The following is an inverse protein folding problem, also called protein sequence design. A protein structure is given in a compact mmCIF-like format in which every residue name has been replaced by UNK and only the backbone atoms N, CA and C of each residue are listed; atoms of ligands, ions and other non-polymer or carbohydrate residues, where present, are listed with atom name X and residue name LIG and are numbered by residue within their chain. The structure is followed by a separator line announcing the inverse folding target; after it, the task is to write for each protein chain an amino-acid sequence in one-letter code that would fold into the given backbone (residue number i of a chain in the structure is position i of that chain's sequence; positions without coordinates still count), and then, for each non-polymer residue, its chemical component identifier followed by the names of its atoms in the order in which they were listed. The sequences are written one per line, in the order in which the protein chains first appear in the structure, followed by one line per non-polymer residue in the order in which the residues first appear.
data_IF_265023047274
#
_entry.id   IF_265023047274
#
_cell.length_a   1.000
_cell.length_b   1.000
_cell.length_c   1.000
_cell.angle_alpha   90.00
_cell.angle_beta   90.00
_cell.angle_gamma   90.00
#
_symmetry.space_group_name_H-M   'P 1'
#
loop_
_entity.id
_entity.type
_entity.pdbx_description
1 polymer ?
#
# COMPACT_ATOMS: atom_id res chain seq x y z
N UNK A 1 19.39 -11.25 -64.64
CA UNK A 1 20.06 -12.89 -63.89
C UNK A 1 21.13 -11.95 -63.16
N UNK A 2 21.06 -11.39 -61.99
CA UNK A 2 20.08 -11.29 -60.99
C UNK A 2 20.49 -9.98 -59.99
N UNK A 3 19.33 -8.76 -59.67
CA UNK A 3 20.05 -7.78 -58.56
C UNK A 3 20.01 -8.16 -57.38
N UNK A 4 21.46 -8.67 -56.98
CA UNK A 4 21.76 -8.99 -55.76
C UNK A 4 21.40 -7.36 -55.06
N UNK A 5 20.44 -6.86 -54.43
CA UNK A 5 20.27 -5.81 -53.44
C UNK A 5 21.31 -6.18 -52.11
N UNK A 6 22.42 -5.66 -52.31
CA UNK A 6 23.06 -5.20 -51.22
C UNK A 6 22.46 -5.22 -50.13
N UNK A 7 21.82 -6.17 -49.26
CA UNK A 7 20.79 -5.89 -47.63
C UNK A 7 22.22 -6.02 -46.76
N UNK A 8 22.98 -5.35 -46.38
CA UNK A 8 24.61 -4.49 -46.14
C UNK A 8 23.96 -3.37 -44.99
N UNK A 9 22.87 -3.17 -44.43
CA UNK A 9 22.74 -2.00 -43.60
C UNK A 9 24.03 -1.56 -43.06
N UNK A 10 24.01 -0.09 -43.13
CA UNK A 10 25.66 0.37 -43.04
C UNK A 10 25.74 0.00 -41.13
N UNK A 11 26.84 -0.81 -41.08
CA UNK A 11 27.64 -0.94 -39.67
C UNK A 11 26.99 -0.09 -38.24
N UNK A 12 27.32 0.88 -38.92
CA UNK A 12 27.20 2.75 -37.86
C UNK A 12 25.61 2.45 -37.48
N UNK A 13 24.73 2.09 -38.22
CA UNK A 13 23.07 2.20 -38.24
C UNK A 13 23.02 0.77 -36.66
N UNK A 14 23.86 -0.42 -37.27
CA UNK A 14 23.49 -1.65 -36.35
C UNK A 14 24.00 -1.34 -34.78
N UNK A 15 24.95 -0.65 -34.64
CA UNK A 15 25.19 -0.30 -33.45
C UNK A 15 24.33 0.62 -32.76
N UNK A 16 23.73 1.52 -33.18
CA UNK A 16 22.16 2.61 -32.81
C UNK A 16 21.08 1.33 -32.67
N UNK A 17 20.68 0.79 -33.67
CA UNK A 17 19.74 -0.73 -33.43
C UNK A 17 20.00 -1.75 -32.06
N UNK A 18 21.27 -2.16 -31.95
CA UNK A 18 21.06 -2.82 -31.00
C UNK A 18 20.77 -2.50 -29.38
N UNK A 19 21.76 -0.89 -29.13
CA UNK A 19 21.52 0.15 -27.90
C UNK A 19 20.10 0.02 -27.90
N UNK A 20 19.07 0.91 -29.33
CA UNK A 20 17.82 1.20 -28.62
C UNK A 20 17.44 -0.27 -28.57
N UNK A 21 17.37 -1.06 -28.97
CA UNK A 21 16.94 -2.27 -28.64
C UNK A 21 16.91 -2.56 -26.90
N UNK A 22 18.11 -2.71 -26.59
CA UNK A 22 18.27 -3.06 -25.13
C UNK A 22 17.45 -1.90 -24.79
N UNK A 23 17.45 -0.79 -24.70
CA UNK A 23 16.99 0.40 -24.11
C UNK A 23 15.17 0.47 -23.73
N UNK A 24 15.03 -0.15 -25.31
CA UNK A 24 13.62 -0.50 -25.53
C UNK A 24 13.29 -1.84 -24.27
N UNK A 25 13.83 -2.59 -24.87
CA UNK A 25 13.87 -4.15 -23.60
C UNK A 25 13.91 -3.57 -21.59
N UNK A 26 14.75 -2.52 -21.50
CA UNK A 26 14.93 -2.55 -20.15
C UNK A 26 14.07 -1.34 -19.94
N UNK A 27 13.18 -0.62 -20.80
CA UNK A 27 12.20 0.01 -20.43
C UNK A 27 10.74 -0.47 -20.41
N UNK A 28 10.33 -1.65 -21.09
CA UNK A 28 9.45 -2.45 -20.77
C UNK A 28 9.40 -3.59 -20.01
N UNK A 29 10.71 -3.79 -19.32
CA UNK A 29 10.57 -4.27 -18.02
C UNK A 29 10.52 -3.26 -16.47
N UNK A 30 10.47 -1.82 -16.96
CA UNK A 30 10.71 -1.36 -16.05
C UNK A 30 8.55 -0.42 -16.28
N UNK A 31 8.54 -0.60 -17.09
CA UNK A 31 6.70 -0.43 -17.76
C UNK A 31 6.11 -1.60 -16.69
N UNK A 32 6.68 -2.55 -16.87
CA UNK A 32 6.11 -3.95 -16.19
C UNK A 32 6.30 -3.64 -14.59
N UNK A 33 7.17 -3.57 -14.01
CA UNK A 33 7.34 -3.12 -12.94
C UNK A 33 6.07 -1.65 -12.33
N UNK A 34 6.13 -0.46 -13.15
CA UNK A 34 4.79 0.09 -12.90
C UNK A 34 3.60 0.59 -13.47
N UNK A 35 3.31 -1.08 -13.83
CA UNK A 35 1.93 -1.68 -13.90
C UNK A 35 1.07 -1.88 -12.68
N UNK A 36 -0.03 -2.48 -12.54
CA UNK A 36 -0.42 -2.07 -11.31
C UNK A 36 -0.19 -4.21 -10.76
N UNK A 37 0.24 -4.84 -12.08
CA UNK A 37 0.96 -6.03 -11.64
C UNK A 37 1.99 -6.35 -11.19
N UNK A 38 2.71 -5.24 -11.94
CA UNK A 38 4.36 -5.05 -11.28
C UNK A 38 4.20 -4.62 -9.95
N UNK A 39 3.65 -3.66 -9.67
CA UNK A 39 3.52 -2.96 -8.14
C UNK A 39 2.95 -4.12 -7.00
N UNK A 40 2.21 -4.68 -7.79
CA UNK A 40 1.78 -5.59 -6.57
C UNK A 40 3.01 -6.67 -6.58
N UNK A 41 3.80 -7.24 -7.59
CA UNK A 41 4.60 -8.12 -7.56
C UNK A 41 6.55 -7.63 -6.57
N UNK A 42 6.49 -6.54 -6.58
CA UNK A 42 6.80 -5.52 -6.24
C UNK A 42 6.44 -5.65 -4.38
N UNK A 43 5.85 -6.08 -3.98
CA UNK A 43 5.49 -6.31 -2.65
C UNK A 43 5.70 -7.37 -2.18
N UNK A 44 6.66 -8.09 -1.41
CA UNK A 44 7.05 -9.12 -0.63
C UNK A 44 6.06 -9.47 0.19
N UNK A 45 4.74 -10.00 -0.34
CA UNK A 45 3.88 -10.80 0.90
C UNK A 45 4.39 -11.50 1.75
N UNK A 46 4.00 -11.03 3.33
CA UNK A 46 4.59 -12.05 4.40
C UNK A 46 3.44 -13.41 4.04
N UNK A 47 4.11 -14.52 4.11
CA UNK A 47 3.17 -15.85 3.61
C UNK A 47 3.07 -16.04 5.04
N UNK A 48 3.39 -15.42 6.28
CA UNK A 48 3.13 -15.98 7.75
C UNK A 48 1.90 -14.98 8.22
N UNK A 49 1.72 -13.40 7.64
CA UNK A 49 0.78 -12.56 7.73
C UNK A 49 -0.63 -13.00 7.73
N UNK A 50 -1.03 -13.20 8.84
CA UNK A 50 -2.91 -13.80 9.48
C UNK A 50 -3.39 -12.38 9.75
N UNK A 51 -3.86 -12.23 8.45
CA UNK A 51 -4.82 -10.65 9.00
C UNK A 51 -5.59 -10.81 9.85
N UNK A 52 -7.02 -12.21 9.55
CA UNK A 52 -8.19 -12.52 10.10
C UNK A 52 -7.86 -12.52 11.83
N UNK A 53 -6.83 -13.62 12.37
CA UNK A 53 -6.86 -13.24 13.56
C UNK A 53 -6.08 -12.58 14.12
N UNK A 54 -5.19 -11.83 13.47
CA UNK A 54 -4.91 -10.07 14.71
C UNK A 54 -6.08 -9.30 14.24
N UNK A 55 -7.19 -9.07 13.54
CA UNK A 55 -8.61 -8.69 13.07
C UNK A 55 -9.47 -9.16 14.83
N UNK A 56 -9.83 -10.77 14.47
CA UNK A 56 -10.10 -11.24 15.97
C UNK A 56 -9.77 -10.67 17.26
N UNK A 57 -7.88 -10.69 17.07
CA UNK A 57 -7.87 -10.01 18.74
C UNK A 57 -7.63 -8.63 18.75
N UNK A 58 -7.87 -8.07 18.05
CA UNK A 58 -8.04 -6.34 18.44
C UNK A 58 -10.01 -6.42 18.25
N UNK A 59 -10.85 -7.12 17.95
CA UNK A 59 -12.18 -6.83 18.30
C UNK A 59 -12.66 -7.31 19.57
N UNK A 60 -11.81 -8.38 20.05
CA UNK A 60 -11.44 -8.99 21.51
C UNK A 60 -11.21 -7.67 22.01
N UNK A 61 -10.17 -6.74 22.17
CA UNK A 61 -9.68 -5.89 22.56
C UNK A 61 -10.51 -4.61 22.82
N UNK A 62 -11.55 -4.32 21.58
CA UNK A 62 -12.64 -3.63 21.81
C UNK A 62 -13.74 -3.98 22.17
N UNK A 63 -14.35 -5.56 22.53
CA UNK A 63 -14.94 -6.00 23.35
C UNK A 63 -14.96 -5.62 25.09
N UNK A 64 -13.40 -5.99 25.27
CA UNK A 64 -13.42 -5.52 26.65
C UNK A 64 -13.23 -4.39 27.27
N UNK A 65 -13.34 -3.09 25.80
CA UNK A 65 -13.08 -2.03 26.42
C UNK A 65 -14.20 -1.67 26.43
N UNK A 66 -15.21 -2.26 25.85
CA UNK A 66 -17.16 -1.84 25.77
C UNK A 66 -17.48 -0.62 26.99
N UNK A 67 -16.76 -1.19 28.24
CA UNK A 67 -17.19 -0.41 29.82
C UNK A 67 -16.31 0.49 29.82
N UNK A 68 -15.17 1.15 29.42
CA UNK A 68 -14.53 2.21 29.51
C UNK A 68 -15.05 3.48 28.95
N UNK A 69 -14.78 4.59 29.84
CA UNK A 69 -15.17 5.81 28.73
C UNK A 69 -14.68 5.71 27.64
N UNK A 70 -15.36 6.39 26.22
CA UNK A 70 -15.06 6.41 24.73
C UNK A 70 -14.03 6.62 24.75
N UNK A 71 -13.42 7.95 25.32
CA UNK A 71 -11.90 8.66 25.12
C UNK A 71 -10.99 7.08 25.29
N UNK A 72 -10.82 6.74 26.69
CA UNK A 72 -9.97 5.36 26.63
C UNK A 72 -10.47 4.33 25.76
N UNK A 73 -11.46 3.90 25.17
CA UNK A 73 -11.91 2.67 24.71
C UNK A 73 -11.34 3.11 22.96
N UNK A 74 -11.15 4.68 22.41
CA UNK A 74 -10.75 4.75 21.14
C UNK A 74 -9.42 5.13 21.50
N UNK A 75 -8.67 5.38 22.61
CA UNK A 75 -7.13 4.88 22.58
C UNK A 75 -6.87 3.90 22.28
N UNK A 76 -7.24 2.92 23.44
CA UNK A 76 -6.93 1.55 23.29
C UNK A 76 -7.39 0.74 21.46
N UNK A 77 -8.16 1.00 21.03
CA UNK A 77 -8.42 0.49 19.92
C UNK A 77 -7.55 1.15 19.06
N UNK A 78 -7.23 2.29 19.22
CA UNK A 78 -6.19 2.97 18.12
C UNK A 78 -4.60 2.26 18.47
N UNK A 79 -4.27 1.83 19.59
CA UNK A 79 -3.33 1.59 20.07
C UNK A 79 -2.70 0.13 19.83
N UNK A 80 -4.11 -1.06 19.85
CA UNK A 80 -4.06 -2.46 19.57
C UNK A 80 -4.03 -2.57 17.98
N UNK A 81 -4.71 -1.59 17.59
CA UNK A 81 -4.77 -1.14 15.78
C UNK A 81 -3.22 -1.54 15.28
N UNK A 82 -2.47 -0.30 15.57
CA UNK A 82 -0.95 0.06 15.32
C UNK A 82 -0.48 -1.05 15.77
N UNK A 83 -0.31 -2.07 16.76
CA UNK A 83 0.80 -2.62 17.39
C UNK A 83 -0.36 -4.50 16.81
N UNK A 84 -1.12 -4.79 16.56
CA UNK A 84 -1.42 -5.71 15.81
C UNK A 84 -1.56 -6.20 14.63
N UNK A 85 -1.60 -4.42 13.44
CA UNK A 85 -1.57 -4.75 12.48
C UNK A 85 -2.62 -5.36 11.49
N UNK A 86 -3.58 -5.48 11.70
CA UNK A 86 -4.94 -6.22 11.45
C UNK A 86 -4.87 -5.61 9.37
N UNK A 87 -4.82 -4.94 9.40
CA UNK A 87 -4.64 -4.63 7.70
C UNK A 87 -2.88 -4.20 7.33
N UNK A 88 -2.72 -5.29 6.13
CA UNK A 88 -1.23 -4.97 5.86
C UNK A 88 -0.86 -3.54 5.20
N UNK A 89 -0.41 -2.84 5.98
CA UNK A 89 -0.18 -1.37 4.96
C UNK A 89 -1.67 -0.15 4.98
N UNK A 90 -2.47 -0.31 6.24
CA UNK A 90 -3.18 0.76 6.67
C UNK A 90 -3.61 0.77 7.86
N UNK A 91 -2.21 1.48 8.55
CA UNK A 91 -2.20 1.50 9.98
C UNK A 91 -2.96 2.92 9.90
N UNK A 92 -3.35 3.81 8.63
CA UNK A 92 -4.61 4.99 8.65
C UNK A 92 -5.99 4.37 8.95
N UNK A 93 -6.10 3.35 8.88
CA UNK A 93 -7.58 2.93 9.15
C UNK A 93 -7.78 3.11 10.61
N UNK A 94 -6.72 2.79 11.56
CA UNK A 94 -7.25 3.03 12.72
C UNK A 94 -7.46 3.91 13.33
N UNK A 95 -6.76 5.50 12.71
CA UNK A 95 -7.39 6.43 13.44
C UNK A 95 -8.64 6.74 12.84
N UNK A 96 -9.21 6.02 11.62
CA UNK A 96 -10.56 6.27 11.40
C UNK A 96 -11.73 5.19 12.16
N UNK A 97 -11.41 3.93 12.68
CA UNK A 97 -11.63 3.53 13.67
C UNK A 97 -11.61 4.36 14.95
N UNK A 98 -11.58 5.21 15.60
CA UNK A 98 -10.97 5.30 16.43
C UNK A 98 -12.02 6.88 16.95
N UNK A 99 -11.72 7.42 16.08
CA UNK A 99 -12.93 8.21 15.44
C UNK A 99 -14.36 7.81 15.20
N UNK A 100 -14.72 6.51 14.99
CA UNK A 100 -16.09 6.03 15.03
C UNK A 100 -16.42 5.50 16.29
N UNK A 101 -15.42 5.05 16.73
CA UNK A 101 -15.96 4.85 18.27
C UNK A 101 -15.90 6.43 19.16
N UNK A 102 -15.50 7.10 19.11
CA UNK A 102 -15.77 8.12 19.31
C UNK A 102 -17.39 8.69 19.20
N UNK A 103 -17.57 8.91 18.11
CA UNK A 103 -18.63 9.05 17.65
C UNK A 103 -19.77 8.68 18.09
N UNK A 104 -19.65 7.32 17.58
CA UNK A 104 -20.95 6.08 18.41
C UNK A 104 -21.38 6.72 19.72
N UNK A 105 -20.20 7.27 20.54
CA UNK A 105 -20.16 7.67 21.80
C UNK A 105 -20.87 8.83 22.29
N UNK A 106 -21.45 9.68 21.30
CA UNK A 106 -21.27 10.75 21.43
C UNK A 106 -20.30 12.04 21.81
N UNK A 107 -19.36 11.82 22.04
CA UNK A 107 -18.34 12.15 22.26
C UNK A 107 -17.56 13.54 21.13
N UNK A 108 -17.72 12.64 19.74
CA UNK A 108 -17.55 13.32 18.69
C UNK A 108 -18.56 13.97 17.93
N UNK A 109 -19.57 14.39 18.03
CA UNK A 109 -20.75 14.39 16.93
C UNK A 109 -20.59 15.31 15.10
N UNK A 110 -19.75 16.36 15.71
CA UNK A 110 -19.95 17.51 14.72
C UNK A 110 -18.67 16.95 13.93
N UNK A 111 -17.28 16.69 14.02
CA UNK A 111 -15.88 16.29 12.45
C UNK A 111 -14.99 15.96 13.41
N UNK A 112 -14.74 14.20 13.43
CA UNK A 112 -13.14 14.27 13.03
C UNK A 112 -12.97 13.60 12.04
N UNK A 113 -12.99 14.58 10.96
CA UNK A 113 -12.74 14.40 9.61
C UNK A 113 -10.94 14.94 9.70
N UNK A 114 -10.00 13.98 9.64
CA UNK A 114 -8.76 14.16 8.92
C UNK A 114 -7.37 14.36 9.93
N UNK A 115 -7.71 13.69 10.91
CA UNK A 115 -6.42 13.41 11.44
C UNK A 115 -5.73 12.04 10.73
N UNK A 116 -6.57 10.84 10.86
CA UNK A 116 -6.09 9.66 10.21
C UNK A 116 -5.90 10.02 9.17
N UNK A 117 -6.47 10.73 7.86
CA UNK A 117 -6.63 10.81 6.60
C UNK A 117 -5.28 12.25 5.96
N UNK A 118 -4.51 13.02 7.25
CA UNK A 118 -4.06 13.78 6.90
C UNK A 118 -2.54 12.61 6.88
N UNK A 119 -2.34 11.59 7.79
CA UNK A 119 -1.37 11.21 7.97
C UNK A 119 -0.99 10.19 6.54
N UNK A 120 -1.91 9.52 5.42
CA UNK A 120 -1.77 9.00 4.58
C UNK A 120 -0.59 9.84 3.60
N UNK A 121 -0.78 11.40 3.39
CA UNK A 121 -0.19 12.20 2.57
C UNK A 121 1.53 12.34 3.12
N UNK A 122 1.79 12.07 4.45
CA UNK A 122 3.20 12.51 4.95
C UNK A 122 4.34 11.42 4.35
N UNK A 123 5.44 11.81 4.76
CA UNK A 123 6.69 11.11 4.11
C UNK A 123 6.61 9.74 5.51
N UNK A 124 6.37 10.11 6.84
CA UNK A 124 6.14 9.34 7.58
C UNK A 124 5.08 8.40 7.09
N UNK A 125 5.74 7.42 7.30
CA UNK A 125 5.08 5.68 6.57
C UNK A 125 5.05 5.05 7.90
N UNK A 126 3.95 4.90 9.00
CA UNK A 126 3.67 4.16 10.03
C UNK A 126 3.05 2.60 9.06
#
# INVERSE_FOLDING_TARGET
MEEEEDDHGDPAFAEIDALLARTRKKLDSWNDLSSDEGRKSLTLRDPGYDAAGRLSRWETILEEGRGLPAALAAALALDAWLWLEPSERAGELGFAFAATVLRERGLATAHLPALGLGLRRGKFRW
#
